data_IF_676316534522
#
_entry.id   IF_676316534522
#
_cell.length_a   1.000
_cell.length_b   1.000
_cell.length_c   1.000
_cell.angle_alpha   90.00
_cell.angle_beta   90.00
_cell.angle_gamma   90.00
#
_symmetry.space_group_name_H-M   'P 1'
#
loop_
_entity.id
_entity.type
_entity.pdbx_description
1 polymer ?
#
# COMPACT_ATOMS: atom_id res chain seq x y z
N UNK A 1 1.83 -34.34 56.58
CA UNK A 1 1.39 -35.60 56.98
C UNK A 1 0.02 -35.66 56.67
N UNK A 2 -1.29 -34.78 56.41
CA UNK A 2 -2.44 -35.07 56.46
C UNK A 2 -3.13 -34.35 54.67
N UNK A 3 -2.51 -33.10 54.95
CA UNK A 3 -2.13 -31.71 54.31
C UNK A 3 -1.27 -32.28 52.66
N UNK A 4 -0.23 -32.52 52.75
CA UNK A 4 0.90 -32.99 52.03
C UNK A 4 -0.04 -34.21 50.63
N UNK A 5 -0.50 -35.14 52.07
CA UNK A 5 -1.31 -35.99 50.89
C UNK A 5 -1.99 -35.80 49.93
N UNK A 6 -2.88 -34.11 50.62
CA UNK A 6 -3.96 -33.50 49.34
C UNK A 6 -3.31 -32.72 48.57
N UNK A 7 -2.58 -32.44 48.39
CA UNK A 7 -1.47 -31.37 47.83
C UNK A 7 -0.90 -32.23 46.42
N UNK A 8 -0.53 -33.61 47.00
CA UNK A 8 -0.13 -34.88 46.24
C UNK A 8 -1.20 -35.35 45.05
N UNK A 9 -2.19 -35.21 46.08
CA UNK A 9 -3.48 -36.17 45.12
C UNK A 9 -3.68 -35.11 44.02
N UNK A 10 -3.66 -33.91 44.71
CA UNK A 10 -4.50 -32.54 43.67
C UNK A 10 -3.32 -32.58 42.19
N UNK A 11 -2.41 -32.40 42.62
CA UNK A 11 -1.25 -32.43 41.36
C UNK A 11 -1.53 -33.11 40.78
N UNK A 12 -1.36 -34.95 41.20
CA UNK A 12 -1.39 -35.42 40.34
C UNK A 12 -2.71 -35.92 39.58
N UNK A 13 -3.85 -35.11 40.16
CA UNK A 13 -5.06 -35.42 39.33
C UNK A 13 -5.06 -34.09 38.02
N UNK A 14 -4.49 -32.90 38.30
CA UNK A 14 -4.01 -31.85 37.28
C UNK A 14 -2.60 -32.43 36.59
N UNK A 15 -2.20 -33.33 36.80
CA UNK A 15 -1.28 -33.57 35.81
C UNK A 15 -1.81 -34.79 34.78
N UNK A 16 -2.74 -35.85 35.32
CA UNK A 16 -3.47 -36.89 34.71
C UNK A 16 -4.60 -35.89 33.39
N UNK A 17 -5.02 -35.29 34.10
CA UNK A 17 -5.77 -34.07 33.07
C UNK A 17 -5.31 -33.42 31.66
N UNK A 18 -4.12 -33.29 31.67
CA UNK A 18 -3.15 -32.51 30.91
C UNK A 18 -2.47 -33.81 30.18
N UNK A 19 -2.82 -35.11 30.43
CA UNK A 19 -1.90 -36.39 29.32
C UNK A 19 -3.06 -36.77 29.14
N UNK A 20 -4.47 -36.79 28.90
CA UNK A 20 -5.50 -37.59 28.43
C UNK A 20 -5.95 -37.03 27.07
N UNK A 21 -5.61 -37.87 26.10
CA UNK A 21 -5.42 -37.43 24.57
C UNK A 21 -6.99 -36.59 24.39
N UNK A 22 -7.93 -36.73 24.90
CA UNK A 22 -9.03 -36.55 24.59
C UNK A 22 -9.19 -35.20 25.37
N UNK A 23 -8.55 -34.47 26.35
CA UNK A 23 -8.98 -33.37 26.64
C UNK A 23 -7.61 -32.65 25.62
N UNK A 24 -6.59 -33.19 25.04
CA UNK A 24 -6.02 -32.20 24.45
C UNK A 24 -6.42 -32.09 23.01
N UNK A 25 -7.40 -33.08 22.72
CA UNK A 25 -8.25 -32.99 21.28
C UNK A 25 -9.10 -31.97 21.82
N UNK A 26 -9.72 -31.64 22.73
CA UNK A 26 -11.15 -30.86 22.76
C UNK A 26 -10.93 -29.50 23.11
N UNK A 27 -9.45 -29.44 23.44
CA UNK A 27 -8.79 -28.19 23.89
C UNK A 27 -8.14 -27.76 22.34
N UNK A 28 -7.92 -28.26 21.58
CA UNK A 28 -7.23 -28.13 20.03
C UNK A 28 -9.10 -28.01 18.99
N UNK A 29 -9.70 -28.71 19.30
CA UNK A 29 -11.02 -28.19 18.78
C UNK A 29 -11.69 -27.00 19.09
N UNK A 30 -11.64 -26.36 20.44
CA UNK A 30 -12.22 -25.21 20.66
C UNK A 30 -11.01 -24.41 20.93
N UNK A 31 -9.68 -24.30 20.44
CA UNK A 31 -8.58 -23.25 19.83
C UNK A 31 -8.93 -23.47 18.56
N UNK A 32 -9.55 -24.34 18.00
CA UNK A 32 -9.92 -24.19 15.78
C UNK A 32 -11.04 -23.40 15.81
N UNK A 33 -12.27 -23.57 16.81
CA UNK A 33 -13.24 -22.36 16.58
C UNK A 33 -13.24 -21.23 17.02
N UNK A 34 -12.13 -20.96 17.69
CA UNK A 34 -11.81 -19.52 18.34
C UNK A 34 -11.15 -19.17 17.20
N UNK A 35 -10.09 -19.27 16.61
CA UNK A 35 -9.36 -19.06 15.49
C UNK A 35 -10.73 -18.88 14.46
N UNK A 36 -11.15 -19.69 13.89
CA UNK A 36 -12.35 -19.98 12.97
C UNK A 36 -13.39 -18.74 13.08
N UNK A 37 -13.93 -18.56 14.65
CA UNK A 37 -14.92 -17.27 14.72
C UNK A 37 -13.97 -16.29 14.40
N UNK A 38 -12.69 -15.73 14.67
CA UNK A 38 -12.12 -14.74 14.29
C UNK A 38 -11.66 -14.76 12.87
N UNK A 39 -11.69 -15.40 11.96
CA UNK A 39 -11.52 -15.50 10.70
C UNK A 39 -12.75 -15.23 9.63
N UNK A 40 -13.88 -15.44 10.36
CA UNK A 40 -15.32 -15.09 9.97
C UNK A 40 -15.67 -13.95 10.24
N UNK A 41 -15.36 -13.25 11.54
CA UNK A 41 -15.24 -11.62 11.76
C UNK A 41 -14.19 -11.27 10.89
N UNK A 42 -12.88 -11.50 10.78
CA UNK A 42 -12.29 -10.72 9.74
C UNK A 42 -12.96 -10.78 8.59
N UNK A 43 -13.58 -12.02 8.01
CA UNK A 43 -13.66 -12.15 6.55
C UNK A 43 -15.16 -11.18 6.49
N UNK A 44 -15.62 -10.77 7.12
CA UNK A 44 -17.24 -10.13 7.30
C UNK A 44 -16.61 -8.43 7.43
N UNK A 45 -15.82 -8.03 8.11
CA UNK A 45 -15.36 -7.14 8.22
C UNK A 45 -14.84 -6.32 6.77
N UNK A 46 -16.14 -5.71 5.98
CA UNK A 46 -16.48 -5.56 4.59
C UNK A 46 -15.90 -4.09 4.59
N UNK A 47 -14.75 -3.37 4.93
CA UNK A 47 -14.21 -2.37 4.99
C UNK A 47 -13.78 -1.67 4.28
N UNK A 48 -14.62 -1.82 2.98
CA UNK A 48 -14.63 -0.97 1.83
C UNK A 48 -13.73 0.85 1.84
N UNK A 49 -13.56 0.92 3.11
CA UNK A 49 -13.30 2.34 3.32
C UNK A 49 -11.95 2.72 3.01
N UNK A 50 -10.89 2.28 2.96
CA UNK A 50 -9.74 2.24 2.38
C UNK A 50 -9.20 2.54 0.81
N UNK A 51 -10.23 1.27 0.31
CA UNK A 51 -10.12 1.36 -1.13
C UNK A 51 -11.00 1.73 -1.86
N UNK A 52 -12.30 2.35 -1.05
CA UNK A 52 -13.12 3.25 -1.64
C UNK A 52 -12.31 4.56 -1.26
N UNK A 53 -11.70 4.76 -0.08
CA UNK A 53 -10.97 6.81 -0.18
C UNK A 53 -9.65 6.67 -1.25
N UNK A 54 -9.50 5.56 -1.60
CA UNK A 54 -8.21 4.98 -2.95
C UNK A 54 -9.33 5.65 -4.48
N UNK A 55 -10.00 5.07 -4.18
CA UNK A 55 -11.12 5.81 -5.68
C UNK A 55 -11.39 7.22 -5.91
N UNK A 56 -11.57 7.79 -4.70
CA UNK A 56 -11.58 9.15 -4.46
C UNK A 56 -10.39 10.23 -4.61
N UNK A 57 -9.33 9.20 -3.97
CA UNK A 57 -7.86 9.96 -3.93
C UNK A 57 -7.26 9.81 -5.39
N UNK A 58 -7.57 9.06 -5.68
CA UNK A 58 -7.13 9.02 -7.20
C UNK A 58 -8.18 10.00 -8.21
N UNK A 59 -9.32 10.03 -7.93
CA UNK A 59 -10.39 11.15 -8.82
C UNK A 59 -9.73 12.49 -8.59
N UNK A 60 -9.90 12.65 -7.58
CA UNK A 60 -8.97 13.81 -7.06
C UNK A 60 -7.64 14.40 -7.34
N UNK A 61 -6.76 13.43 -7.32
CA UNK A 61 -5.31 13.83 -7.68
C UNK A 61 -5.27 13.08 -9.54
N UNK A 62 -6.06 12.72 -9.92
CA UNK A 62 -6.11 13.04 -11.65
C UNK A 62 -6.79 14.52 -12.05
N UNK A 63 -7.88 14.44 -11.12
CA UNK A 63 -8.28 16.31 -11.37
C UNK A 63 -7.05 17.35 -11.54
N UNK A 64 -6.72 17.55 -10.48
CA UNK A 64 -5.35 18.14 -10.42
C UNK A 64 -4.79 18.31 -11.03
N UNK A 65 -4.10 16.88 -11.59
CA UNK A 65 -3.55 16.60 -12.68
C UNK A 65 -3.32 17.37 -14.00
N UNK A 66 -4.88 17.15 -14.21
CA UNK A 66 -5.28 18.12 -15.46
C UNK A 66 -5.45 19.71 -15.18
N UNK A 67 -5.55 20.02 -13.86
CA UNK A 67 -5.07 21.60 -14.14
C UNK A 67 -3.88 22.34 -14.24
N UNK A 68 -2.94 21.48 -13.52
CA UNK A 68 -1.56 21.86 -14.01
C UNK A 68 -0.53 21.00 -15.20
N UNK A 69 -1.58 20.65 -16.08
CA UNK A 69 -0.94 20.01 -17.22
C UNK A 69 -0.24 18.37 -16.73
N UNK A 70 -0.15 17.84 -16.12
CA UNK A 70 0.78 16.86 -15.40
C UNK A 70 0.59 15.97 -16.14
N UNK A 71 1.58 14.41 -16.15
CA UNK A 71 0.91 13.72 -16.94
C UNK A 71 0.07 12.55 -15.72
N UNK A 72 -1.04 11.72 -16.56
CA UNK A 72 -1.99 11.49 -15.65
C UNK A 72 -2.01 10.26 -15.92
N UNK A 73 -0.68 10.27 -14.46
CA UNK A 73 0.33 9.21 -13.98
C UNK A 73 0.59 8.77 -12.34
N UNK A 74 0.01 7.90 -11.75
CA UNK A 74 -0.48 7.48 -10.35
C UNK A 74 0.72 5.88 -10.00
N UNK A 75 1.12 6.16 -9.12
CA UNK A 75 1.97 5.11 -8.24
C UNK A 75 1.56 4.85 -7.01
N UNK A 76 0.84 3.54 -6.64
CA UNK A 76 0.34 3.04 -5.53
C UNK A 76 1.94 2.50 -4.88
N UNK A 77 1.68 2.63 -3.81
CA UNK A 77 2.98 1.70 -2.98
C UNK A 77 2.05 1.05 -1.76
N UNK A 78 2.60 -0.01 -1.81
CA UNK A 78 1.91 -1.27 -0.61
C UNK A 78 2.61 -2.59 0.04
N UNK A 79 2.88 -2.43 0.85
CA UNK A 79 3.95 -3.65 1.39
C UNK A 79 3.93 -5.26 1.13
N UNK A 80 2.41 -5.22 0.53
CA UNK A 80 2.03 -6.63 0.35
C UNK A 80 1.88 -6.82 -0.86
N UNK A 81 1.97 -8.09 -1.69
CA UNK A 81 1.61 -8.81 -2.74
C UNK A 81 0.26 -8.86 -3.12
N UNK A 82 -0.61 -9.37 -1.64
CA UNK A 82 -2.03 -9.89 -1.29
C UNK A 82 -2.63 -8.30 -1.77
N UNK A 83 -2.25 -6.78 -0.72
CA UNK A 83 -3.44 -5.74 -1.49
C UNK A 83 -2.42 -5.25 -2.64
N UNK A 84 -1.86 -6.13 -3.22
CA UNK A 84 -1.35 -5.08 -4.65
C UNK A 84 -2.42 -5.69 -5.26
N UNK A 85 -2.58 -7.25 -5.63
CA UNK A 85 -3.48 -7.71 -6.11
C UNK A 85 -4.80 -7.62 -6.17
N UNK A 86 -5.70 -7.67 -4.58
CA UNK A 86 -6.74 -6.64 -3.99
C UNK A 86 -6.59 -5.37 -4.88
N UNK A 87 -6.09 -4.45 -4.91
CA UNK A 87 -6.01 -3.38 -5.09
C UNK A 87 -6.44 -3.38 -6.93
N UNK A 88 -5.73 -3.97 -7.51
CA UNK A 88 -5.92 -4.61 -8.89
C UNK A 88 -7.28 -5.38 -9.23
N UNK A 89 -7.75 -6.32 -8.61
CA UNK A 89 -9.34 -6.37 -8.68
C UNK A 89 -10.14 -5.07 -8.37
N UNK A 90 -9.85 -4.63 -7.63
CA UNK A 90 -11.09 -3.60 -7.13
C UNK A 90 -10.83 -2.22 -7.91
N UNK A 91 -9.60 -2.10 -8.64
CA UNK A 91 -9.65 -0.54 -9.06
C UNK A 91 -10.07 -0.78 -11.03
N UNK A 92 -9.85 -2.14 -11.46
CA UNK A 92 -10.58 -2.65 -12.93
C UNK A 92 -11.81 -3.12 -12.21
N UNK A 93 -12.79 -3.01 -11.74
CA UNK A 93 -13.99 -3.56 -11.35
C UNK A 93 -14.64 -1.85 -11.21
N UNK A 94 -13.76 -0.61 -10.93
CA UNK A 94 -13.77 0.76 -10.75
C UNK A 94 -14.04 1.35 -11.71
N UNK A 95 -13.35 1.34 -12.72
CA UNK A 95 -13.22 1.76 -14.12
C UNK A 95 -11.59 2.06 -14.81
N UNK A 96 -10.58 0.90 -13.65
CA UNK A 96 -9.65 1.20 -14.82
C UNK A 96 -9.10 0.26 -14.67
N UNK A 97 -10.27 -0.87 -15.66
CA UNK A 97 -9.47 -2.13 -15.98
C UNK A 97 -8.96 -1.72 -17.13
N UNK A 98 -7.64 -2.70 -17.73
CA UNK A 98 -6.88 -2.29 -18.08
C UNK A 98 -5.68 -0.91 -18.72
N UNK A 99 -6.10 -0.29 -17.58
CA UNK A 99 -5.14 1.05 -17.00
C UNK A 99 -4.15 0.67 -15.94
N UNK A 100 -3.90 -0.62 -15.13
CA UNK A 100 -3.36 -0.99 -14.52
C UNK A 100 -1.94 -1.82 -14.72
N UNK A 101 -1.21 -1.68 -14.39
CA UNK A 101 -0.16 -2.24 -14.15
C UNK A 101 0.39 -2.57 -12.84
N UNK A 102 1.00 -3.90 -12.26
CA UNK A 102 1.38 -5.01 -11.04
C UNK A 102 3.11 -4.42 -11.39
N UNK A 103 3.77 -4.31 -10.25
CA UNK A 103 5.18 -4.19 -10.21
C UNK A 103 5.95 -4.78 -8.54
N UNK A 104 6.31 -5.46 -9.05
CA UNK A 104 6.85 -6.91 -7.86
C UNK A 104 7.75 -7.28 -8.43
N UNK A 105 8.70 -8.08 -7.09
CA UNK A 105 10.12 -8.11 -7.58
C UNK A 105 9.73 -9.54 -8.73
N UNK A 106 8.63 -10.21 -8.68
CA UNK A 106 9.03 -11.69 -9.62
C UNK A 106 8.03 -11.61 -10.65
N UNK A 107 7.18 -10.12 -10.78
CA UNK A 107 6.28 -10.02 -12.21
C UNK A 107 5.89 -10.65 -12.65
N UNK A 108 5.41 -11.89 -12.06
CA UNK A 108 4.77 -13.18 -12.86
C UNK A 108 3.27 -12.96 -12.99
N UNK A 109 2.49 -11.73 -12.90
CA UNK A 109 1.15 -11.56 -13.55
C UNK A 109 0.95 -11.78 -14.44
N UNK A 110 -0.27 -12.77 -15.05
CA UNK A 110 -0.31 -12.50 -16.42
C UNK A 110 -0.77 -11.49 -17.53
N UNK A 111 -1.23 -10.58 -16.77
CA UNK A 111 -1.02 -9.49 -17.73
C UNK A 111 0.79 -8.53 -17.78
N UNK A 112 1.55 -8.58 -16.65
CA UNK A 112 2.68 -8.00 -16.90
C UNK A 112 3.74 -9.57 -18.11
N UNK A 113 2.88 -10.74 -18.31
CA UNK A 113 3.74 -11.25 -19.24
C UNK A 113 3.10 -11.07 -20.86
N UNK A 114 2.20 -10.30 -20.73
CA UNK A 114 1.73 -10.08 -22.10
C UNK A 114 2.13 -8.59 -22.55
N UNK A 115 2.20 -7.71 -21.54
CA UNK A 115 3.31 -6.85 -21.61
C UNK A 115 4.35 -7.22 -22.25
N UNK A 116 5.31 -7.78 -21.33
CA UNK A 116 7.01 -8.45 -21.76
C UNK A 116 7.05 -8.54 -22.81
N UNK A 117 5.74 -9.25 -23.66
CA UNK A 117 5.94 -10.64 -24.89
C UNK A 117 5.71 -9.50 -25.99
N UNK A 118 4.75 -7.93 -25.44
CA UNK A 118 4.56 -7.43 -26.54
C UNK A 118 5.59 -6.57 -26.91
N UNK A 119 6.24 -6.10 -25.73
CA UNK A 119 7.54 -5.10 -25.61
C UNK A 119 9.12 -5.89 -26.32
N UNK A 120 8.84 -7.35 -25.86
CA UNK A 120 10.12 -7.99 -26.52
C UNK A 120 10.14 -7.95 -28.37
N UNK A 121 8.42 -8.44 -28.54
CA UNK A 121 9.03 -8.01 -29.91
C UNK A 121 8.74 -7.11 -30.56
N UNK A 122 8.34 -5.85 -30.10
CA UNK A 122 8.80 -4.31 -30.77
C UNK A 122 10.27 -4.10 -30.12
N UNK A 123 10.90 -4.96 -29.84
CA UNK A 123 12.37 -4.23 -29.50
C UNK A 123 13.35 -5.32 -29.29
N UNK A 124 12.92 -6.59 -30.38
CA UNK A 124 13.51 -7.60 -31.05
C UNK A 124 14.95 -7.06 -31.67
N UNK A 125 15.82 -7.72 -31.48
CA UNK A 125 17.17 -7.04 -32.21
C UNK A 125 17.76 -5.68 -31.77
N UNK A 126 17.26 -4.97 -30.72
CA UNK A 126 17.85 -3.41 -30.10
C UNK A 126 18.68 -3.92 -28.73
N UNK A 127 19.56 -2.74 -28.50
CA UNK A 127 20.67 -3.09 -27.39
C UNK A 127 19.55 -2.81 -26.74
N UNK A 128 18.28 -2.80 -26.28
CA UNK A 128 17.11 -2.52 -25.05
C UNK A 128 16.51 -3.88 -24.58
N UNK A 129 17.46 -5.02 -25.26
CA UNK A 129 16.77 -6.49 -24.98
C UNK A 129 18.44 -6.52 -24.57
N UNK A 130 18.67 -6.88 -23.03
CA UNK A 130 19.52 -7.42 -22.17
C UNK A 130 19.39 -8.55 -22.16
N UNK A 131 18.79 -9.59 -22.40
CA UNK A 131 18.94 -11.27 -22.30
C UNK A 131 18.70 -11.78 -20.91
N UNK A 132 18.39 -10.51 -19.88
CA UNK A 132 18.02 -10.85 -18.49
C UNK A 132 16.73 -10.79 -18.79
N UNK A 133 15.79 -12.14 -18.82
CA UNK A 133 14.70 -12.34 -18.47
C UNK A 133 13.79 -11.01 -17.69
N UNK A 134 14.76 -11.02 -16.28
CA UNK A 134 14.12 -10.27 -14.92
C UNK A 134 14.23 -8.35 -15.29
N UNK A 135 14.60 -8.35 -15.97
CA UNK A 135 15.72 -6.98 -16.62
C UNK A 135 14.87 -6.48 -17.54
N UNK A 136 14.52 -7.58 -18.68
CA UNK A 136 13.53 -6.66 -19.66
C UNK A 136 12.19 -6.49 -19.03
N UNK A 137 11.96 -7.60 -18.67
CA UNK A 137 10.38 -7.58 -18.26
C UNK A 137 9.94 -6.30 -16.94
N UNK A 138 10.97 -6.02 -16.42
CA UNK A 138 11.29 -4.96 -15.60
C UNK A 138 10.98 -3.82 -16.22
N UNK A 139 11.60 -3.49 -17.19
CA UNK A 139 11.83 -2.49 -18.55
C UNK A 139 10.50 -2.65 -19.11
N UNK A 140 10.36 -3.36 -19.35
CA UNK A 140 8.62 -3.35 -20.40
C UNK A 140 7.16 -3.07 -19.61
N UNK A 141 7.20 -3.17 -18.19
CA UNK A 141 6.58 -2.90 -17.23
C UNK A 141 6.47 -1.16 -17.24
N UNK A 142 7.96 -0.65 -17.04
CA UNK A 142 8.30 0.66 -16.63
C UNK A 142 7.90 0.98 -17.89
N UNK A 143 7.89 1.01 -19.19
CA UNK A 143 7.54 1.64 -20.48
C UNK A 143 6.82 1.54 -20.50
N UNK A 144 5.41 0.10 -20.85
CA UNK A 144 4.51 0.71 -20.72
C UNK A 144 3.74 1.35 -19.95
N UNK A 145 4.35 1.30 -18.54
CA UNK A 145 3.49 2.77 -18.03
C UNK A 145 3.94 4.07 -17.85
N UNK A 146 4.96 4.20 -18.20
CA UNK A 146 5.08 5.65 -19.21
C UNK A 146 4.45 6.05 -20.22
N UNK A 147 4.20 4.88 -20.60
CA UNK A 147 3.15 5.03 -22.42
C UNK A 147 2.05 5.90 -22.12
N UNK A 148 1.77 7.11 -22.98
CA UNK A 148 0.53 7.65 -22.80
C UNK A 148 -1.22 6.91 -23.32
N UNK A 149 -0.73 5.67 -24.13
CA UNK A 149 -1.45 4.52 -24.30
C UNK A 149 -1.03 3.70 -23.54
N UNK A 150 -0.50 3.25 -22.60
CA UNK A 150 -0.49 2.02 -21.66
C UNK A 150 -0.99 2.21 -19.93
N UNK A 151 -0.51 1.82 -19.03
CA UNK A 151 -1.23 1.80 -17.90
C UNK A 151 -1.09 3.51 -17.15
N UNK A 152 -2.37 3.84 -16.84
CA UNK A 152 -2.68 5.38 -15.98
C UNK A 152 -2.18 5.38 -14.35
N UNK A 153 -1.96 4.21 -13.91
CA UNK A 153 -1.87 3.17 -12.44
C UNK A 153 -1.13 2.25 -12.21
N UNK A 154 0.36 2.64 -11.77
CA UNK A 154 1.48 1.62 -11.42
C UNK A 154 1.07 1.37 -9.86
N UNK A 155 0.70 -0.21 -9.49
CA UNK A 155 0.49 -0.41 -8.06
C UNK A 155 1.75 -1.27 -8.21
N UNK A 156 2.83 -0.97 -6.85
CA UNK A 156 3.98 -1.18 -6.80
C UNK A 156 4.34 -1.86 -5.30
N UNK A 157 5.09 -2.79 -4.94
CA UNK A 157 5.53 -3.47 -3.74
C UNK A 157 6.86 -2.40 -3.40
N UNK A 158 6.64 -2.49 -2.00
CA UNK A 158 8.36 -1.88 -1.75
C UNK A 158 10.02 -2.45 -2.41
N UNK A 159 9.94 -3.64 -2.37
CA UNK A 159 11.12 -4.31 -3.29
C UNK A 159 11.08 -4.30 -4.63
N UNK A 160 10.07 -4.01 -5.45
CA UNK A 160 9.89 -4.36 -6.76
C UNK A 160 10.66 -2.49 -6.68
N UNK A 161 10.61 -1.23 -6.06
CA UNK A 161 10.22 -0.49 -7.02
C UNK A 161 11.98 0.41 -6.57
N UNK A 162 12.46 -0.10 -5.46
CA UNK A 162 13.85 0.31 -5.60
C UNK A 162 14.62 0.40 -6.67
N UNK A 163 15.62 1.47 -6.93
CA UNK A 163 16.27 1.87 -7.88
C UNK A 163 15.36 2.24 -8.88
N UNK A 164 13.76 2.27 -9.18
CA UNK A 164 13.27 2.84 -10.50
C UNK A 164 13.64 4.18 -10.55
N UNK A 165 13.06 4.55 -11.90
CA UNK A 165 13.07 6.02 -12.09
C UNK A 165 11.66 6.53 -12.78
N UNK A 166 10.89 7.09 -12.12
CA UNK A 166 9.58 7.21 -11.83
C UNK A 166 9.34 8.75 -12.43
N UNK A 167 10.43 9.34 -12.57
CA UNK A 167 10.09 10.90 -13.10
C UNK A 167 9.00 11.82 -13.87
N UNK A 168 8.27 10.82 -14.26
CA UNK A 168 7.28 11.00 -14.88
C UNK A 168 5.84 10.96 -14.43
N UNK A 169 5.86 10.14 -13.29
CA UNK A 169 4.25 10.24 -12.21
C UNK A 169 4.59 11.07 -11.40
N UNK A 170 3.41 12.11 -11.43
CA UNK A 170 2.97 13.10 -10.36
C UNK A 170 1.99 12.81 -9.59
N UNK A 171 1.30 11.69 -9.62
CA UNK A 171 0.63 11.04 -8.29
C UNK A 171 2.07 10.11 -7.54
N UNK A 172 2.07 10.25 -6.10
CA UNK A 172 2.35 9.04 -5.31
C UNK A 172 1.28 9.01 -4.10
N UNK A 173 0.69 7.72 -3.95
CA UNK A 173 -0.10 7.30 -2.90
C UNK A 173 0.44 6.25 -2.18
N UNK A 174 1.24 6.38 -0.82
CA UNK A 174 1.44 5.24 0.58
C UNK A 174 -0.03 4.67 0.66
N UNK A 175 -0.47 3.64 -0.21
CA UNK A 175 -1.42 2.87 0.21
C UNK A 175 -0.99 2.29 1.94
N UNK A 176 -0.03 1.53 2.24
CA UNK A 176 0.63 1.42 3.63
C UNK A 176 2.06 2.01 3.80
N UNK A 177 1.69 2.77 4.80
CA UNK A 177 2.78 4.15 5.30
C UNK A 177 4.01 2.96 6.10
N UNK A 178 5.15 2.90 5.35
CA UNK A 178 6.20 2.21 6.15
C UNK A 178 6.71 3.49 7.44
N UNK A 179 7.09 2.80 8.25
CA UNK A 179 7.61 2.81 9.91
C UNK A 179 8.82 3.45 10.01
N UNK A 180 9.63 3.32 8.71
CA UNK A 180 10.82 4.29 8.74
C UNK A 180 10.40 5.18 7.28
N UNK A 181 10.53 6.15 8.36
CA UNK A 181 10.18 7.84 7.27
C UNK A 181 11.33 7.93 5.99
N UNK A 182 12.68 7.41 6.54
CA UNK A 182 13.53 7.26 5.19
C UNK A 182 12.99 6.80 4.05
N UNK A 183 12.02 5.66 4.14
CA UNK A 183 11.54 5.32 2.61
C UNK A 183 10.56 6.13 1.82
N UNK A 184 10.15 6.21 2.81
CA UNK A 184 8.59 7.68 2.59
C UNK A 184 9.76 8.31 1.63
N UNK A 185 10.70 9.12 2.00
CA UNK A 185 11.22 10.21 1.34
C UNK A 185 12.17 9.08 0.05
N UNK A 186 12.73 8.19 -0.02
CA UNK A 186 13.14 7.32 -0.84
C UNK A 186 12.15 6.77 -2.07
N UNK A 187 10.55 7.43 -1.64
CA UNK A 187 10.10 6.87 -2.44
C UNK A 187 9.52 8.35 -3.96
N UNK A 188 9.09 9.17 -2.78
CA UNK A 188 9.79 10.41 -2.98
C UNK A 188 10.54 11.07 -3.88
N UNK A 189 11.79 10.76 -4.01
CA UNK A 189 12.69 10.78 -4.61
C UNK A 189 12.95 10.20 -5.74
N UNK A 190 12.14 9.33 -5.89
CA UNK A 190 12.16 8.72 -7.42
C UNK A 190 11.28 9.08 -8.50
N UNK A 191 10.13 10.05 -8.04
CA UNK A 191 9.42 10.82 -8.77
C UNK A 191 9.71 12.20 -9.08
N UNK A 192 10.17 12.79 -7.45
CA UNK A 192 10.78 14.28 -7.26
C UNK A 192 12.24 14.24 -7.78
N UNK A 193 12.77 14.48 -8.41
CA UNK A 193 14.01 14.92 -8.65
C UNK A 193 14.33 16.14 -9.40
N UNK A 194 15.94 16.18 -9.39
CA UNK A 194 16.44 17.60 -9.80
C UNK A 194 15.89 17.82 -11.39
N UNK A 195 15.16 18.73 -12.03
CA UNK A 195 14.52 18.57 -13.62
C UNK A 195 13.03 18.30 -13.46
N UNK A 196 12.57 17.98 -12.61
CA UNK A 196 10.83 17.46 -12.45
C UNK A 196 10.54 18.98 -12.64
N UNK A 197 9.60 18.67 -14.12
CA UNK A 197 8.46 19.59 -14.73
C UNK A 197 7.25 20.17 -14.09
N UNK A 198 6.84 19.44 -12.95
CA UNK A 198 5.71 18.91 -12.40
C UNK A 198 5.54 19.06 -10.75
N UNK A 199 4.57 19.30 -10.25
CA UNK A 199 4.85 19.25 -8.93
C UNK A 199 4.20 18.07 -8.45
N UNK A 200 4.54 17.08 -7.57
CA UNK A 200 4.63 15.22 -7.27
C UNK A 200 3.22 15.60 -6.20
N UNK A 201 2.63 15.17 -6.45
CA UNK A 201 1.46 14.86 -4.81
C UNK A 201 1.38 13.66 -4.47
N UNK A 202 2.05 14.02 -3.03
CA UNK A 202 1.58 12.45 -2.62
C UNK A 202 0.77 12.49 -1.29
N UNK A 203 0.39 11.27 -1.47
CA UNK A 203 -1.35 11.09 -0.34
C UNK A 203 -0.51 9.84 0.47
N UNK A 204 -0.73 10.41 1.81
CA UNK A 204 -0.51 8.83 2.94
C UNK A 204 -1.82 8.90 3.30
N UNK A 205 -2.11 7.07 3.42
CA UNK A 205 -3.08 6.72 4.27
C UNK A 205 -2.90 6.47 5.28
N UNK A 206 -3.65 6.66 6.21
CA UNK A 206 -3.18 6.42 7.57
C UNK A 206 -4.52 6.05 8.64
N UNK A 207 -4.04 5.16 9.48
CA UNK A 207 -4.96 4.47 10.43
C UNK A 207 -4.69 5.63 11.89
N UNK A 208 -5.49 6.63 12.01
CA UNK A 208 -5.51 7.12 13.10
C UNK A 208 -5.22 6.57 14.13
N UNK A 209 -5.99 5.20 14.59
CA UNK A 209 -5.91 4.52 15.51
C UNK A 209 -4.60 4.02 15.86
N UNK A 210 -3.98 3.92 14.82
CA UNK A 210 -2.00 3.21 14.39
C UNK A 210 -1.42 4.05 15.07
N UNK A 211 -0.86 4.35 16.79
CA UNK A 211 0.09 4.26 17.23
C UNK A 211 1.68 4.56 16.33
N UNK A 212 1.55 3.75 15.40
CA UNK A 212 2.99 4.53 14.67
C UNK A 212 2.87 4.92 13.66
N UNK A 213 1.55 4.91 12.80
CA UNK A 213 1.43 5.79 11.53
C UNK A 213 1.42 7.21 12.04
N UNK A 214 0.51 7.97 13.16
CA UNK A 214 0.82 8.57 14.15
C UNK A 214 2.68 9.32 14.32
N UNK A 215 2.96 8.26 14.78
CA UNK A 215 4.70 8.40 15.22
C UNK A 215 5.38 8.95 13.65
N UNK A 216 5.39 8.16 12.39
CA UNK A 216 5.55 8.19 11.23
C UNK A 216 5.23 9.40 10.52
N UNK A 217 4.32 10.17 10.82
CA UNK A 217 3.50 11.23 10.35
C UNK A 217 4.27 12.34 11.42
N UNK A 218 4.15 12.45 12.60
CA UNK A 218 5.06 13.16 13.76
C UNK A 218 6.53 13.36 12.82
N UNK A 219 7.01 12.39 12.44
CA UNK A 219 8.74 12.46 12.16
C UNK A 219 8.55 13.11 11.08
N UNK A 220 8.10 12.96 9.81
CA UNK A 220 7.91 13.55 8.65
C UNK A 220 7.81 15.04 8.60
N UNK A 221 6.61 15.26 9.39
CA UNK A 221 6.21 16.54 9.77
C UNK A 221 7.77 17.58 10.32
N UNK A 222 8.16 16.82 11.78
CA UNK A 222 8.98 17.27 11.75
C UNK A 222 10.16 17.78 11.13
N UNK A 223 10.93 16.52 10.43
CA UNK A 223 11.62 16.84 9.46
C UNK A 223 11.38 18.01 8.15
N UNK A 224 9.77 17.75 7.67
CA UNK A 224 9.80 18.86 6.66
C UNK A 224 9.79 20.49 6.94
N UNK A 225 9.37 20.26 8.19
CA UNK A 225 9.03 21.25 9.31
C UNK A 225 10.44 22.05 9.45
N UNK A 226 11.69 21.08 9.70
CA UNK A 226 13.00 21.59 9.73
C UNK A 226 13.56 22.06 8.49
N UNK A 227 13.10 21.47 7.42
CA UNK A 227 13.63 21.99 5.50
C UNK A 227 12.48 23.37 5.31
N UNK A 228 11.53 23.66 6.18
CA UNK A 228 10.75 25.05 5.85
C UNK A 228 11.96 26.44 6.40
N UNK A 229 12.74 26.10 7.43
CA UNK A 229 13.31 27.19 8.58
C UNK A 229 14.63 27.01 7.83
N UNK A 230 15.11 26.47 6.98
CA UNK A 230 16.37 26.92 5.56
C UNK A 230 16.00 27.01 4.50
N UNK A 231 14.85 26.52 3.71
CA UNK A 231 14.43 27.62 3.04
C UNK A 231 13.18 28.45 2.49
N UNK A 232 13.49 29.40 3.19
CA UNK A 232 12.87 30.72 3.24
C UNK A 232 12.04 31.19 1.93
N UNK A 233 11.56 30.45 1.16
CA UNK A 233 10.47 30.44 0.11
C UNK A 233 9.95 29.53 -0.26
N UNK A 234 8.87 28.41 0.07
CA UNK A 234 7.62 28.30 -0.44
C UNK A 234 6.92 27.92 0.98
N UNK A 235 6.36 29.02 1.81
CA UNK A 235 5.76 29.18 2.72
C UNK A 235 3.97 29.30 1.71
N UNK A 236 3.81 29.06 0.82
CA UNK A 236 2.40 29.28 0.00
C UNK A 236 1.69 27.92 -0.40
N UNK A 237 2.69 27.09 -0.50
CA UNK A 237 2.36 25.70 -1.23
C UNK A 237 2.15 24.83 -0.46
N UNK A 238 2.66 24.74 0.75
CA UNK A 238 2.37 23.21 2.56
C UNK A 238 1.35 23.46 3.16
N UNK A 239 0.58 25.27 2.94
CA UNK A 239 -0.53 25.58 4.11
C UNK A 239 -1.99 25.36 4.07
N UNK A 240 -2.14 23.99 3.37
CA UNK A 240 -3.73 23.89 3.38
C UNK A 240 -3.95 22.53 3.00
N UNK A 241 -3.46 21.43 4.25
CA UNK A 241 -4.08 20.49 4.53
C UNK A 241 -3.77 20.91 6.23
N UNK A 242 -3.66 21.90 7.25
CA UNK A 242 -3.97 22.05 8.30
C UNK A 242 -5.60 22.34 8.60
N UNK A 243 -6.57 21.77 7.77
CA UNK A 243 -8.30 21.96 8.23
C UNK A 243 -8.03 20.17 8.15
N UNK A 244 -7.46 19.99 9.94
CA UNK A 244 -8.03 18.45 9.67
C UNK A 244 -9.34 18.61 10.76
N UNK A 245 -10.24 19.46 10.67
CA UNK A 245 -11.33 19.66 11.27
C UNK A 245 -12.84 19.84 10.46
N UNK A 246 -12.67 19.56 8.91
CA UNK A 246 -13.61 19.47 7.91
C UNK A 246 -13.67 18.36 7.16
N UNK A 247 -13.08 17.07 7.28
CA UNK A 247 -13.40 16.09 6.45
C UNK A 247 -13.95 15.17 6.61
N UNK A 248 -14.05 15.00 8.44
CA UNK A 248 -14.62 13.87 9.06
C UNK A 248 -15.86 14.47 9.80
N UNK A 249 -16.30 15.88 9.61
CA UNK A 249 -17.55 16.32 9.44
C UNK A 249 -18.38 16.19 8.67
N UNK A 250 -17.90 16.42 6.82
CA UNK A 250 -19.07 16.42 5.77
C UNK A 250 -19.35 15.24 5.91
N UNK A 251 -18.42 13.72 6.31
CA UNK A 251 -18.65 12.70 6.03
C UNK A 251 -19.80 12.04 7.19
N UNK A 252 -19.55 12.66 8.29
CA UNK A 252 -20.49 12.14 9.53
C UNK A 252 -22.07 12.89 9.03
N UNK A 253 -22.14 14.28 8.60
CA UNK A 253 -23.27 14.61 8.11
C UNK A 253 -23.78 13.99 7.00
N UNK A 254 -23.41 13.99 6.02
CA UNK A 254 -23.84 12.29 5.00
C UNK A 254 -24.25 11.14 5.59
N UNK A 255 -24.02 10.48 6.79
CA UNK A 255 -24.79 10.00 7.13
C UNK A 255 -25.53 9.80 8.17
N UNK A 256 -25.80 11.22 8.60
CA UNK A 256 -26.63 11.52 9.53
C UNK A 256 -27.99 11.93 9.14
N UNK A 257 -27.81 12.34 7.60
CA UNK A 257 -28.88 13.02 7.04
C UNK A 257 -29.88 11.67 5.87
N UNK A 258 -29.23 10.72 5.92
CA UNK A 258 -30.31 9.47 5.62
C UNK A 258 -30.49 8.53 6.74
#
# INVERSE_FOLDING_TARGET
>A
ALEEQTQESASAAIAADANNPTNLTRALEEEMAELGGIIEQASNLNDHTKASALLSALTLGFENMQAYRAPRKAIIFTESRRTQEYLHQFLSANGYAGKLVLFSGTNNHPESQVIYRQWLEEHRGTDRVTGSAQIDKRTALIDHFRDKNGADIMIATEAAAEGVNLQFCALLINYDLPWNPQRVEQRIGRCHRYGQQFDVVVINFLNTRNQADQRVLELLSEKLNLFSGVFGASDEVLGRIESGIDFEKRILTIYDTC
#
